data_IF_423079798174
#
_entry.id   IF_423079798174
#
_cell.length_a   1.000
_cell.length_b   1.000
_cell.length_c   1.000
_cell.angle_alpha   90.00
_cell.angle_beta   90.00
_cell.angle_gamma   90.00
#
_symmetry.space_group_name_H-M   'P 1'
#
loop_
_entity.id
_entity.type
_entity.pdbx_description
1 polymer ?
#
# COMPACT_ATOMS: atom_id res chain seq x y z
N UNK A 1 16.02 -0.99 -13.54
CA UNK A 1 16.63 -2.23 -13.60
C UNK A 1 16.37 -3.23 -14.76
N UNK A 2 15.37 -3.08 -15.76
CA UNK A 2 14.56 -3.36 -16.89
C UNK A 2 16.00 -3.59 -18.03
N UNK A 3 16.59 -2.72 -18.24
CA UNK A 3 18.13 -2.84 -19.09
C UNK A 3 18.78 -2.99 -18.59
N UNK A 4 19.27 -3.17 -17.31
CA UNK A 4 20.47 -4.37 -16.76
C UNK A 4 20.00 -5.42 -16.75
N UNK A 5 18.76 -5.81 -16.65
CA UNK A 5 18.82 -7.94 -16.61
C UNK A 5 18.18 -8.18 -18.35
N UNK A 6 17.82 -7.59 -19.01
CA UNK A 6 17.72 -7.17 -20.37
C UNK A 6 18.42 -6.15 -21.11
N UNK A 7 19.72 -6.27 -21.61
CA UNK A 7 19.96 -5.68 -22.26
C UNK A 7 19.75 -5.46 -23.65
N UNK A 8 18.78 -5.99 -24.17
CA UNK A 8 18.51 -5.80 -25.64
C UNK A 8 17.12 -5.19 -25.59
N UNK A 9 16.73 -4.50 -24.27
CA UNK A 9 15.69 -3.93 -24.27
C UNK A 9 16.43 -2.09 -24.10
N UNK A 10 17.80 -2.23 -23.81
CA UNK A 10 18.30 -0.98 -23.73
C UNK A 10 18.09 0.30 -24.60
N UNK A 11 18.24 0.36 -25.96
CA UNK A 11 17.80 1.46 -26.72
C UNK A 11 16.65 1.62 -26.65
N UNK A 12 15.39 0.95 -26.73
CA UNK A 12 14.14 1.45 -26.69
C UNK A 12 13.58 1.82 -25.23
N UNK A 13 14.10 1.63 -23.81
CA UNK A 13 13.85 1.93 -22.83
C UNK A 13 14.23 3.07 -22.53
N UNK A 14 16.04 3.60 -22.55
CA UNK A 14 16.38 4.28 -22.55
C UNK A 14 16.08 5.85 -23.34
N UNK A 15 15.77 5.36 -24.86
CA UNK A 15 14.94 6.77 -25.26
C UNK A 15 13.62 7.21 -24.77
N UNK A 16 13.01 6.34 -24.74
CA UNK A 16 11.38 6.42 -24.08
C UNK A 16 11.56 7.36 -22.38
N UNK A 17 12.12 6.93 -21.64
CA UNK A 17 12.56 7.18 -20.08
C UNK A 17 13.14 8.57 -20.22
N UNK A 18 14.24 8.86 -21.20
CA UNK A 18 14.62 10.42 -21.22
C UNK A 18 13.99 10.91 -21.46
N UNK A 19 13.21 11.03 -22.54
CA UNK A 19 11.64 11.45 -23.12
C UNK A 19 11.17 12.57 -21.53
N UNK A 20 10.41 10.82 -21.22
CA UNK A 20 9.69 11.21 -19.72
C UNK A 20 10.54 12.01 -18.47
N UNK A 21 11.43 11.73 -18.54
CA UNK A 21 12.44 12.24 -17.64
C UNK A 21 12.47 13.91 -17.60
N UNK A 22 12.74 14.01 -18.81
CA UNK A 22 12.00 16.15 -19.25
C UNK A 22 11.01 16.55 -19.47
N UNK A 23 10.26 15.53 -19.82
CA UNK A 23 8.74 16.22 -19.60
C UNK A 23 8.42 15.92 -18.22
N UNK A 24 8.61 15.80 -17.25
CA UNK A 24 8.29 15.44 -15.68
C UNK A 24 9.46 16.84 -15.36
N UNK A 25 10.56 17.00 -15.40
CA UNK A 25 11.41 17.99 -14.83
C UNK A 25 10.52 19.24 -15.47
N UNK A 26 10.07 19.51 -16.47
CA UNK A 26 9.18 20.69 -16.79
C UNK A 26 7.66 20.82 -15.95
N UNK A 27 7.59 20.16 -15.33
CA UNK A 27 6.56 19.95 -14.70
C UNK A 27 6.82 20.85 -13.06
N UNK A 28 7.82 21.31 -12.82
CA UNK A 28 8.26 21.80 -11.61
C UNK A 28 7.85 23.39 -12.16
N UNK A 29 6.78 23.97 -12.33
CA UNK A 29 6.43 25.42 -12.44
C UNK A 29 5.41 25.61 -11.81
N UNK A 30 4.58 24.87 -11.16
CA UNK A 30 3.61 24.92 -10.14
C UNK A 30 3.95 25.27 -8.85
N UNK A 31 2.41 26.48 -8.12
CA UNK A 31 2.48 26.70 -7.11
C UNK A 31 3.53 27.77 -6.24
N UNK A 32 3.05 28.47 -5.14
CA UNK A 32 3.87 30.07 -4.91
C UNK A 32 5.76 29.76 -4.77
N UNK A 33 5.91 28.75 -4.52
CA UNK A 33 7.12 28.40 -4.94
C UNK A 33 8.19 28.02 -6.13
N UNK A 34 7.46 27.72 -7.30
CA UNK A 34 7.64 27.32 -8.61
C UNK A 34 8.34 25.81 -8.67
N UNK A 35 8.32 24.99 -7.27
CA UNK A 35 8.61 23.65 -7.14
C UNK A 35 8.38 22.71 -6.97
N UNK A 36 6.53 23.31 -7.34
CA UNK A 36 5.70 22.29 -7.00
C UNK A 36 5.42 21.17 -8.64
N UNK A 37 5.19 19.94 -8.68
CA UNK A 37 5.51 19.45 -9.32
C UNK A 37 4.11 18.87 -10.04
N UNK A 38 3.56 18.91 -11.19
CA UNK A 38 2.29 18.10 -11.66
C UNK A 38 2.42 16.68 -11.65
N UNK A 39 1.32 16.27 -11.91
CA UNK A 39 1.40 14.28 -12.30
C UNK A 39 0.88 14.27 -14.05
N UNK A 40 0.62 15.27 -14.34
CA UNK A 40 0.02 15.03 -16.00
C UNK A 40 1.98 14.99 -16.70
N UNK A 41 2.30 14.49 -17.23
CA UNK A 41 3.65 14.79 -17.76
C UNK A 41 2.97 15.00 -19.68
N UNK A 42 1.96 14.57 -20.10
CA UNK A 42 1.59 14.96 -21.44
C UNK A 42 1.44 16.29 -21.78
N UNK A 43 1.47 17.24 -20.60
CA UNK A 43 1.09 19.13 -20.96
C UNK A 43 2.22 19.61 -20.57
N UNK A 44 2.50 20.78 -20.87
CA UNK A 44 3.65 21.36 -21.17
C UNK A 44 3.61 22.33 -19.30
N UNK A 45 2.40 22.36 -18.98
CA UNK A 45 2.21 23.26 -17.56
C UNK A 45 1.56 22.23 -16.47
N UNK A 46 2.35 22.83 -15.51
CA UNK A 46 1.53 21.85 -14.21
C UNK A 46 -0.02 22.41 -14.34
N UNK A 47 -0.62 21.09 -13.95
CA UNK A 47 -1.84 21.15 -14.03
C UNK A 47 -2.74 21.63 -13.12
N UNK A 48 -2.26 22.40 -11.80
CA UNK A 48 -2.91 22.97 -10.24
C UNK A 48 -3.14 21.77 -9.63
N UNK A 49 -3.14 20.34 -9.75
CA UNK A 49 -3.56 19.48 -9.15
C UNK A 49 -2.70 19.19 -7.57
N UNK A 50 -1.56 20.37 -7.56
CA UNK A 50 -1.09 20.04 -6.26
C UNK A 50 -2.22 20.06 -4.84
N UNK A 51 -2.61 21.15 -5.09
CA UNK A 51 -3.71 21.13 -4.04
C UNK A 51 -4.49 19.68 -3.40
N UNK A 52 -3.86 18.16 -3.81
CA UNK A 52 -4.65 17.10 -3.62
C UNK A 52 -3.42 16.49 -3.33
N UNK A 53 -2.70 16.44 -1.94
CA UNK A 53 -1.24 15.74 -2.14
C UNK A 53 0.06 16.14 -2.06
N UNK A 54 0.75 16.89 -1.79
CA UNK A 54 2.09 17.48 -2.43
C UNK A 54 2.97 15.93 -2.34
N UNK A 55 2.56 15.15 -1.50
CA UNK A 55 4.55 13.51 -1.12
C UNK A 55 3.61 13.05 -2.68
N UNK A 56 2.42 12.85 -3.00
CA UNK A 56 2.32 11.68 -3.66
C UNK A 56 2.87 12.04 -5.45
N UNK A 57 2.94 13.27 -5.62
CA UNK A 57 3.12 14.24 -6.94
C UNK A 57 4.82 13.79 -7.00
N UNK A 58 5.50 14.39 -6.04
CA UNK A 58 7.11 14.61 -6.03
C UNK A 58 7.94 13.52 -6.25
N UNK A 59 6.94 12.53 -5.74
CA UNK A 59 8.10 10.71 -5.69
C UNK A 59 8.06 10.25 -6.95
N UNK A 60 7.25 10.29 -8.19
CA UNK A 60 7.16 9.51 -9.16
C UNK A 60 8.21 10.59 -10.14
N UNK A 61 7.65 11.62 -10.19
CA UNK A 61 8.60 12.46 -10.71
C UNK A 61 10.58 12.54 -10.21
N UNK A 62 10.40 12.05 -9.23
CA UNK A 62 11.74 11.98 -8.33
C UNK A 62 12.97 10.64 -9.07
N UNK A 63 11.83 9.51 -8.87
CA UNK A 63 11.73 8.43 -9.55
C UNK A 63 12.48 8.26 -11.03
N UNK A 64 11.64 9.09 -11.75
CA UNK A 64 11.95 8.78 -13.01
C UNK A 64 13.12 9.17 -13.29
N UNK A 65 13.69 10.77 -12.95
CA UNK A 65 14.45 11.09 -13.31
C UNK A 65 16.05 10.19 -12.84
N UNK A 66 16.13 9.89 -11.23
CA UNK A 66 16.80 9.06 -10.88
C UNK A 66 16.77 7.73 -11.63
N UNK A 67 16.10 6.98 -12.39
CA UNK A 67 16.06 6.05 -13.58
C UNK A 67 16.94 6.57 -14.53
N UNK A 68 16.94 7.45 -14.98
CA UNK A 68 18.06 7.85 -16.18
C UNK A 68 19.89 7.50 -15.54
N UNK A 69 20.18 7.31 -14.59
CA UNK A 69 21.58 7.01 -13.93
C UNK A 69 21.60 5.35 -14.14
N UNK A 70 20.67 4.61 -14.38
CA UNK A 70 20.26 3.24 -13.92
C UNK A 70 21.79 3.00 -15.15
N UNK A 71 22.34 3.06 -16.12
CA UNK A 71 23.50 2.90 -16.93
C UNK A 71 24.84 2.97 -16.23
N UNK A 72 24.79 3.97 -15.07
CA UNK A 72 26.02 3.86 -13.94
C UNK A 72 25.77 3.40 -13.09
N UNK A 73 24.77 2.91 -12.92
CA UNK A 73 24.41 2.15 -11.61
C UNK A 73 25.11 1.15 -11.69
N UNK A 74 25.89 0.18 -10.57
CA UNK A 74 25.68 -1.20 -10.35
C UNK A 74 24.60 -1.90 -10.95
N UNK A 75 24.48 -3.16 -11.48
CA UNK A 75 23.89 -4.46 -11.78
C UNK A 75 23.31 -4.51 -10.46
N UNK A 76 22.18 -5.23 -9.89
CA UNK A 76 21.37 -6.16 -9.48
C UNK A 76 22.10 -7.12 -8.71
N UNK A 77 22.70 -7.14 -7.80
CA UNK A 77 23.48 -8.33 -7.06
C UNK A 77 22.73 -9.69 -6.45
N UNK A 78 23.71 -10.71 -6.73
CA UNK A 78 22.37 -11.74 -6.19
C UNK A 78 23.12 -12.21 -4.89
N UNK A 79 22.96 -13.79 -4.11
CA UNK A 79 23.59 -14.26 -3.07
C UNK A 79 24.98 -14.44 -3.42
N UNK A 80 25.24 -15.08 -4.71
CA UNK A 80 26.61 -15.44 -4.75
C UNK A 80 27.56 -13.85 -5.66
N UNK A 81 26.88 -13.03 -5.77
CA UNK A 81 27.56 -11.59 -6.81
C UNK A 81 27.80 -10.58 -5.37
N UNK A 82 27.49 -10.69 -4.45
CA UNK A 82 28.20 -9.36 -3.30
C UNK A 82 26.65 -8.87 -2.72
N UNK A 83 25.64 -9.86 -2.55
CA UNK A 83 24.29 -9.68 -1.61
C UNK A 83 24.65 -9.64 -0.55
N UNK A 84 24.66 -8.88 0.45
CA UNK A 84 24.64 -8.80 1.78
C UNK A 84 23.36 -9.28 2.86
N UNK A 85 22.39 -9.31 2.03
CA UNK A 85 21.46 -9.65 3.06
C UNK A 85 21.34 -11.00 3.18
N UNK A 86 20.57 -11.66 4.03
CA UNK A 86 20.63 -13.23 4.58
C UNK A 86 19.07 -13.53 4.60
N UNK A 87 18.85 -14.29 4.16
CA UNK A 87 17.50 -15.49 3.74
C UNK A 87 17.37 -15.63 5.39
N UNK A 88 15.82 -15.55 5.35
CA UNK A 88 15.60 -16.86 6.94
C UNK A 88 14.69 -17.51 6.33
N UNK A 89 14.46 -18.82 6.46
CA UNK A 89 14.05 -20.03 5.85
C UNK A 89 12.79 -20.09 6.60
N UNK A 90 12.36 -19.07 7.84
CA UNK A 90 11.05 -19.35 8.03
C UNK A 90 10.62 -17.62 8.27
N UNK A 91 10.45 -17.18 7.57
CA UNK A 91 9.77 -15.98 6.48
C UNK A 91 8.53 -16.19 6.33
N UNK A 92 7.31 -15.63 6.98
CA UNK A 92 6.75 -15.54 6.66
C UNK A 92 5.95 -17.24 7.46
N UNK A 93 6.52 -17.82 8.28
CA UNK A 93 5.90 -19.01 9.25
C UNK A 93 5.73 -18.32 10.76
N UNK A 94 5.82 -17.41 11.18
CA UNK A 94 5.78 -16.94 12.54
C UNK A 94 4.41 -16.30 12.11
N UNK A 95 3.39 -17.04 12.41
CA UNK A 95 2.22 -16.39 13.30
C UNK A 95 1.65 -15.66 12.11
N UNK A 96 0.12 -15.51 11.22
CA UNK A 96 -0.37 -14.87 10.75
C UNK A 96 -1.02 -14.23 11.68
N UNK A 97 0.06 -12.86 11.87
CA UNK A 97 -1.28 -11.80 12.43
C UNK A 97 -1.62 -10.86 11.39
N UNK A 98 -2.23 -11.66 10.45
CA UNK A 98 -3.10 -11.11 9.34
C UNK A 98 -4.21 -10.30 10.57
N UNK A 99 -4.69 -9.03 10.34
CA UNK A 99 -5.23 -8.41 11.44
C UNK A 99 -6.91 -9.18 10.99
N UNK A 100 -7.21 -10.15 11.51
CA UNK A 100 -8.33 -10.89 11.40
C UNK A 100 -8.39 -12.61 11.50
N UNK A 101 -7.27 -12.95 11.51
CA UNK A 101 -7.09 -14.81 12.08
C UNK A 101 -6.47 -14.85 13.03
N UNK A 102 -7.55 -15.13 14.43
CA UNK A 102 -6.79 -15.34 15.54
C UNK A 102 -6.68 -16.72 15.63
N UNK A 103 -5.19 -16.90 15.77
CA UNK A 103 -4.82 -18.39 16.10
C UNK A 103 -5.26 -18.69 17.01
N UNK A 104 -6.37 -19.57 17.00
CA UNK A 104 -7.29 -20.42 18.04
C UNK A 104 -6.57 -21.18 19.11
N UNK A 105 -5.15 -21.96 18.50
CA UNK A 105 -4.40 -22.04 19.28
C UNK A 105 -3.49 -22.07 19.90
N UNK A 106 -3.43 -20.40 19.87
CA UNK A 106 -1.90 -19.68 21.18
C UNK A 106 -3.11 -18.79 21.58
N UNK A 107 -4.23 -18.36 21.27
CA UNK A 107 -4.81 -17.39 22.15
C UNK A 107 -6.81 -18.05 22.70
N UNK A 108 -6.67 -19.11 23.52
CA UNK A 108 -7.87 -19.91 24.41
C UNK A 108 -8.92 -19.05 24.94
N UNK A 109 -10.27 -19.68 24.31
CA UNK A 109 -11.10 -17.63 24.79
C UNK A 109 -11.29 -18.02 26.33
N UNK A 110 -11.24 -16.59 26.88
CA UNK A 110 -10.75 -16.34 28.34
C UNK A 110 -12.29 -16.92 28.99
N UNK A 111 -12.23 -17.25 30.00
CA UNK A 111 -13.48 -17.62 30.94
C UNK A 111 -14.13 -16.36 30.63
N UNK A 112 -13.83 -15.25 30.98
CA UNK A 112 -14.27 -13.72 30.93
C UNK A 112 -15.05 -13.33 29.30
N UNK A 113 -14.50 -13.46 28.64
CA UNK A 113 -14.99 -13.91 26.77
C UNK A 113 -16.42 -14.53 27.10
N UNK A 114 -16.37 -15.75 27.40
CA UNK A 114 -17.51 -16.48 27.56
C UNK A 114 -18.66 -16.30 28.53
N UNK A 115 -18.36 -15.67 29.46
CA UNK A 115 -19.08 -15.28 30.22
C UNK A 115 -19.80 -13.85 29.42
N UNK A 116 -19.32 -13.10 29.19
CA UNK A 116 -19.67 -11.90 28.29
C UNK A 116 -20.35 -12.12 27.28
N UNK A 117 -19.91 -13.09 26.42
CA UNK A 117 -20.77 -13.44 25.44
C UNK A 117 -22.03 -14.33 26.01
N UNK A 118 -22.16 -14.99 26.78
CA UNK A 118 -23.88 -15.36 27.62
C UNK A 118 -24.32 -14.76 27.97
N UNK A 119 -24.31 -13.70 28.55
CA UNK A 119 -24.67 -12.51 28.81
C UNK A 119 -25.81 -11.59 28.22
N UNK A 120 -24.76 -11.27 26.83
CA UNK A 120 -25.09 -11.05 25.90
C UNK A 120 -26.62 -11.45 25.16
N UNK A 121 -26.26 -12.72 25.10
CA UNK A 121 -27.59 -13.34 24.12
C UNK A 121 -28.31 -13.66 25.24
N UNK A 122 -27.95 -13.70 26.51
CA UNK A 122 -29.56 -14.18 27.26
C UNK A 122 -30.21 -12.50 27.47
N UNK A 123 -29.18 -11.44 27.12
CA UNK A 123 -30.29 -10.29 27.23
C UNK A 123 -30.56 -9.89 25.91
N UNK A 124 -30.50 -10.48 24.87
CA UNK A 124 -31.48 -9.98 23.34
C UNK A 124 -32.27 -10.61 23.58
N UNK A 125 -32.19 -12.21 23.74
CA UNK A 125 -33.13 -13.27 23.51
C UNK A 125 -34.62 -12.92 24.93
N UNK A 126 -34.09 -12.03 26.64
CA UNK A 126 -35.23 -11.87 27.23
C UNK A 126 -35.62 -10.40 26.36
N UNK A 127 -35.15 -9.70 26.06
CA UNK A 127 -35.87 -8.93 25.07
C UNK A 127 -37.02 -8.83 24.05
N UNK A 128 -36.06 -9.68 23.14
CA UNK A 128 -37.13 -10.23 22.03
C UNK A 128 -38.35 -11.46 22.29
N UNK A 129 -37.67 -12.06 23.35
CA UNK A 129 -39.33 -12.76 23.88
C UNK A 129 -40.32 -12.18 25.04
N UNK A 130 -39.63 -10.99 25.49
CA UNK A 130 -40.46 -9.91 26.08
C UNK A 130 -41.34 -9.13 25.10
N UNK A 131 -40.58 -8.86 24.21
CA UNK A 131 -41.59 -8.33 22.94
C UNK A 131 -42.74 -9.29 22.49
N UNK A 132 -42.18 -10.65 22.20
CA UNK A 132 -43.09 -11.63 21.63
C UNK A 132 -43.97 -12.07 22.40
N UNK A 133 -44.07 -12.00 23.78
CA UNK A 133 -44.88 -11.95 24.62
C UNK A 133 -46.13 -10.96 25.01
N UNK A 134 -45.72 -9.62 24.89
CA UNK A 134 -46.84 -8.41 24.73
C UNK A 134 -47.33 -8.40 23.63
N UNK A 135 -46.84 -9.17 22.38
CA UNK A 135 -47.93 -8.91 21.26
C UNK A 135 -49.02 -10.26 21.28
N UNK A 136 -48.88 -11.21 21.68
CA UNK A 136 -49.04 -12.41 21.55
C UNK A 136 -50.93 -12.07 23.43
N UNK A 137 -50.01 -11.35 24.14
CA UNK A 137 -51.11 -10.93 24.69
C UNK A 137 -51.94 -9.80 24.62
N UNK A 138 -51.60 -9.07 23.56
CA UNK A 138 -52.11 -7.91 23.02
C UNK A 138 -53.20 -8.38 21.63
N UNK A 139 -53.43 -10.00 21.45
CA UNK A 139 -54.29 -10.73 20.83
C UNK A 139 -55.05 -11.70 21.10
N UNK A 140 -55.40 -11.64 22.42
CA UNK A 140 -55.95 -12.14 23.37
C UNK A 140 -56.85 -11.41 24.30
#
# INVERSE_FOLDING_TARGET
MTVQMAPFTQDYIMSKLRMTAIAAAKQYDGGDNRRTCGMRWTVSTCDGSFKVGLLGQTLPALEVIQSTLILSAPAPVTATTGGTSKGDLNAGMTGLNYTGLRDLSKDPITAGEKVGAAFLTLLMGGVLGGFAWFIVKDRI
#
